data_IF_932144686001
#
_entry.id   IF_932144686001
#
_cell.length_a   1.000
_cell.length_b   1.000
_cell.length_c   1.000
_cell.angle_alpha   90.00
_cell.angle_beta   90.00
_cell.angle_gamma   90.00
#
_symmetry.space_group_name_H-M   'P 1'
#
loop_
_entity.id
_entity.type
_entity.pdbx_description
1 polymer ?
#
# COMPACT_ATOMS: atom_id res chain seq x y z
N UNK A 1 -0.55 -34.29 23.58
CA UNK A 1 0.34 -34.28 22.30
C UNK A 1 -0.01 -32.95 22.18
N UNK A 2 0.86 -32.13 22.21
CA UNK A 2 0.87 -30.62 22.21
C UNK A 2 0.98 -30.51 20.24
N UNK A 3 -0.49 -29.47 20.10
CA UNK A 3 -0.74 -29.05 18.84
C UNK A 3 0.36 -27.93 18.77
N UNK A 4 1.59 -28.38 18.53
CA UNK A 4 2.60 -26.67 17.95
C UNK A 4 1.48 -26.05 16.97
N UNK A 5 1.85 -24.72 16.89
CA UNK A 5 0.97 -24.15 16.07
C UNK A 5 1.92 -24.01 14.62
N UNK A 6 1.49 -25.32 13.58
CA UNK A 6 1.38 -25.70 12.80
C UNK A 6 1.02 -24.62 11.20
N UNK A 7 0.42 -23.35 11.90
CA UNK A 7 0.13 -22.01 10.93
C UNK A 7 1.93 -21.59 10.56
N UNK A 8 2.37 -21.63 11.86
CA UNK A 8 3.22 -20.63 11.51
C UNK A 8 4.92 -21.62 10.72
N UNK A 9 4.34 -22.32 10.67
CA UNK A 9 5.69 -23.68 9.99
C UNK A 9 5.86 -23.28 8.44
N UNK A 10 7.24 -23.03 8.16
CA UNK A 10 7.95 -23.32 6.41
C UNK A 10 7.03 -24.20 6.04
N UNK A 11 7.07 -24.14 4.45
CA UNK A 11 6.24 -24.87 4.16
C UNK A 11 7.49 -25.55 3.39
N UNK A 12 7.82 -26.94 3.32
CA UNK A 12 8.97 -27.98 2.81
C UNK A 12 8.76 -27.96 1.45
N UNK A 13 9.91 -28.60 0.78
CA UNK A 13 10.30 -28.37 -0.66
C UNK A 13 9.20 -29.02 -1.42
N UNK A 14 9.11 -30.29 -0.68
CA UNK A 14 8.06 -31.30 -1.23
C UNK A 14 7.03 -30.85 -0.72
N UNK A 15 6.46 -30.55 0.25
CA UNK A 15 4.90 -29.71 0.30
C UNK A 15 4.44 -28.79 -1.30
N UNK A 16 5.77 -27.90 -1.26
CA UNK A 16 5.30 -27.20 -2.55
C UNK A 16 5.26 -27.93 -3.29
N UNK A 17 5.92 -28.89 -3.60
CA UNK A 17 6.26 -29.83 -5.26
C UNK A 17 4.10 -30.54 -5.20
N UNK A 18 4.03 -31.18 -4.21
CA UNK A 18 2.55 -31.52 -4.14
C UNK A 18 1.80 -30.75 -4.64
N UNK A 19 1.62 -29.23 -3.66
CA UNK A 19 0.51 -28.13 -3.56
C UNK A 19 0.43 -27.95 -4.84
N UNK A 20 1.59 -27.28 -5.26
CA UNK A 20 1.86 -26.77 -6.65
C UNK A 20 1.92 -27.59 -8.32
N UNK A 21 2.17 -29.32 -7.90
CA UNK A 21 1.89 -30.11 -9.17
C UNK A 21 3.05 -30.20 -9.85
N UNK A 22 4.13 -29.05 -9.76
CA UNK A 22 5.78 -29.32 -10.40
C UNK A 22 6.52 -29.48 -9.97
N UNK A 23 7.49 -29.95 -10.25
CA UNK A 23 8.92 -29.80 -9.83
C UNK A 23 10.04 -28.96 -10.32
N UNK A 24 9.55 -28.03 -11.33
CA UNK A 24 10.35 -26.79 -11.67
C UNK A 24 10.10 -25.76 -10.91
N UNK A 25 10.83 -25.09 -10.05
CA UNK A 25 11.15 -23.98 -9.67
C UNK A 25 10.37 -22.70 -10.11
N UNK A 26 10.87 -22.39 -11.27
CA UNK A 26 10.12 -21.14 -12.28
C UNK A 26 8.71 -21.61 -12.46
N UNK A 27 8.33 -22.24 -12.58
CA UNK A 27 6.56 -22.69 -12.53
C UNK A 27 5.90 -23.00 -11.13
N UNK A 28 6.60 -23.39 -10.06
CA UNK A 28 5.93 -23.30 -8.38
C UNK A 28 6.00 -21.18 -8.15
N UNK A 29 6.87 -21.02 -8.85
CA UNK A 29 6.74 -19.49 -8.21
C UNK A 29 5.78 -18.38 -9.44
N UNK A 30 5.31 -19.23 -10.60
CA UNK A 30 4.54 -18.74 -11.39
C UNK A 30 2.87 -18.52 -10.76
N UNK A 31 2.61 -19.99 -10.38
CA UNK A 31 1.64 -20.84 -9.98
C UNK A 31 1.03 -19.97 -8.25
N UNK A 32 2.40 -19.84 -7.82
CA UNK A 32 2.07 -19.06 -6.50
C UNK A 32 1.47 -17.37 -6.73
N UNK A 33 2.21 -16.73 -7.48
CA UNK A 33 1.88 -15.60 -7.95
C UNK A 33 0.28 -15.32 -8.82
N UNK A 34 0.30 -16.05 -9.43
CA UNK A 34 -1.28 -16.50 -10.01
C UNK A 34 -1.94 -16.56 -9.08
N UNK A 35 -2.37 -17.48 -7.83
CA UNK A 35 -3.31 -17.52 -6.89
C UNK A 35 -2.83 -16.92 -6.04
N UNK A 36 -1.99 -15.90 -6.17
CA UNK A 36 -1.83 -14.29 -4.97
C UNK A 36 -1.27 -14.60 -4.10
N UNK A 37 -0.77 -15.81 -3.93
CA UNK A 37 0.37 -16.50 -2.41
C UNK A 37 1.53 -15.53 -2.73
N UNK A 38 1.95 -15.27 -1.11
CA UNK A 38 3.64 -14.80 -1.18
C UNK A 38 4.16 -15.22 -0.61
N UNK A 39 5.16 -14.87 -1.40
CA UNK A 39 6.44 -16.40 -1.08
C UNK A 39 7.38 -15.09 -1.13
N UNK A 40 8.90 -16.21 -1.45
CA UNK A 40 9.83 -15.01 -0.56
C UNK A 40 10.56 -16.02 -1.96
N UNK A 41 11.65 -16.04 -2.89
CA UNK A 41 12.61 -16.40 -3.66
C UNK A 41 13.83 -16.63 -3.10
N UNK A 42 14.20 -17.91 -2.71
CA UNK A 42 15.58 -18.09 -2.22
C UNK A 42 16.40 -18.00 -3.10
N UNK A 43 17.94 -17.86 -2.73
CA UNK A 43 19.22 -18.15 -3.60
C UNK A 43 19.32 -19.19 -5.00
N UNK A 44 18.56 -20.05 -4.23
CA UNK A 44 18.34 -21.40 -5.37
C UNK A 44 17.36 -21.04 -6.34
N UNK A 45 16.54 -20.33 -6.49
CA UNK A 45 15.34 -20.17 -6.75
C UNK A 45 14.19 -20.95 -6.64
N UNK A 46 14.11 -20.78 -5.74
CA UNK A 46 12.77 -21.87 -4.98
C UNK A 46 12.05 -21.08 -4.12
N UNK A 47 10.70 -20.89 -4.24
CA UNK A 47 9.77 -20.25 -3.45
C UNK A 47 9.52 -21.05 -2.13
N UNK A 48 10.17 -20.06 -0.71
CA UNK A 48 9.69 -19.89 0.42
C UNK A 48 8.61 -19.31 0.85
N UNK A 49 7.69 -19.92 1.79
CA UNK A 49 6.40 -19.43 2.41
C UNK A 49 5.89 -19.84 3.03
N UNK A 50 5.34 -20.03 4.31
CA UNK A 50 4.84 -20.39 5.38
C UNK A 50 3.25 -21.29 4.80
N UNK A 51 2.65 -22.17 6.10
CA UNK A 51 1.32 -22.59 5.81
C UNK A 51 0.23 -21.52 6.17
N UNK A 52 0.24 -20.55 7.21
CA UNK A 52 -0.33 -18.93 7.17
C UNK A 52 -0.53 -18.35 6.23
N UNK A 53 0.61 -18.18 5.44
CA UNK A 53 0.29 -16.82 4.27
C UNK A 53 -0.22 -17.76 2.99
N UNK A 54 0.02 -19.49 3.16
CA UNK A 54 -0.47 -20.07 1.60
C UNK A 54 -1.93 -19.68 2.31
N UNK A 55 -2.54 -20.17 3.09
CA UNK A 55 -4.20 -20.00 3.76
C UNK A 55 -4.69 -18.84 3.69
N UNK A 56 -3.45 -17.51 3.89
CA UNK A 56 -4.09 -16.15 4.07
C UNK A 56 -3.37 -15.00 2.95
N UNK A 57 -3.41 -15.36 1.79
CA UNK A 57 -2.95 -14.68 0.76
C UNK A 57 -3.03 -13.24 0.52
N UNK A 58 -4.56 -13.11 1.21
CA UNK A 58 -5.07 -11.52 1.14
C UNK A 58 -4.45 -10.69 2.38
N UNK A 59 -4.14 -11.01 3.29
CA UNK A 59 -3.64 -10.87 5.06
C UNK A 59 -2.63 -10.48 4.78
N UNK A 60 -2.08 -10.67 4.10
CA UNK A 60 0.11 -10.95 4.09
C UNK A 60 0.52 -10.09 2.34
N UNK A 61 -0.46 -10.02 1.37
CA UNK A 61 -0.38 -8.79 0.45
C UNK A 61 -0.05 -7.66 1.15
N UNK A 62 1.08 -6.87 0.89
CA UNK A 62 1.75 -5.71 1.55
C UNK A 62 0.23 -5.13 1.67
N UNK A 63 0.09 -4.62 3.22
CA UNK A 63 -0.69 -3.85 3.47
C UNK A 63 0.11 -3.03 3.49
N UNK A 64 -0.27 -1.40 2.48
CA UNK A 64 0.58 -0.20 2.38
C UNK A 64 0.71 0.39 3.74
N UNK A 65 1.97 0.31 3.50
CA UNK A 65 2.74 0.67 5.49
C UNK A 65 1.74 2.22 4.96
N UNK A 66 0.51 2.36 5.66
CA UNK A 66 -0.30 3.80 5.64
C UNK A 66 1.27 4.37 5.82
N UNK A 67 0.98 5.39 4.97
CA UNK A 67 2.40 6.63 5.22
C UNK A 67 2.66 7.31 6.55
N UNK A 68 3.69 6.94 7.06
CA UNK A 68 4.06 7.26 8.45
C UNK A 68 3.35 8.75 8.41
N UNK A 69 2.99 9.27 9.38
CA UNK A 69 2.26 10.62 9.17
C UNK A 69 3.51 11.37 9.09
N UNK A 70 4.17 11.96 7.82
CA UNK A 70 5.10 12.72 7.71
C UNK A 70 4.69 14.17 8.68
N UNK A 71 5.52 14.46 9.68
CA UNK A 71 5.32 15.36 10.53
C UNK A 71 6.69 16.56 9.79
N UNK A 72 6.29 16.63 8.46
CA UNK A 72 6.91 18.08 7.73
C UNK A 72 6.44 19.18 7.93
N UNK A 73 6.99 20.17 8.84
CA UNK A 73 6.63 21.27 9.63
C UNK A 73 6.61 22.34 7.95
N UNK A 74 5.70 23.17 7.72
CA UNK A 74 5.38 23.96 6.73
C UNK A 74 6.45 25.24 7.09
N UNK A 75 6.93 25.44 6.02
CA UNK A 75 8.28 26.28 5.57
C UNK A 75 7.94 27.54 4.48
N UNK A 76 6.35 27.65 4.42
CA UNK A 76 5.78 28.76 3.25
C UNK A 76 5.84 30.26 3.99
N UNK A 77 6.15 29.72 5.46
CA UNK A 77 6.34 31.26 6.20
C UNK A 77 7.43 31.84 5.82
N UNK A 78 8.53 31.62 5.30
CA UNK A 78 9.55 32.32 4.72
C UNK A 78 9.67 32.65 3.32
N UNK A 79 8.32 32.57 2.59
CA UNK A 79 7.94 33.40 1.39
C UNK A 79 7.27 34.53 1.28
N UNK A 80 7.06 35.38 2.71
CA UNK A 80 6.88 36.16 2.48
C UNK A 80 7.23 37.62 1.35
N UNK A 81 6.70 38.03 0.73
CA UNK A 81 7.26 39.52 -0.05
C UNK A 81 6.61 40.06 0.70
N UNK A 82 7.55 40.97 1.96
CA UNK A 82 6.78 42.01 2.47
C UNK A 82 6.57 42.76 1.68
N UNK A 83 5.27 42.76 1.72
CA UNK A 83 4.64 44.32 1.49
C UNK A 83 3.28 44.44 2.39
N UNK A 84 3.96 45.27 3.22
CA UNK A 84 3.27 46.28 4.39
C UNK A 84 3.22 47.51 3.22
N UNK A 85 2.11 47.61 2.75
CA UNK A 85 1.44 48.22 2.32
C UNK A 85 -0.34 48.60 2.70
N UNK A 86 -0.62 49.87 3.81
CA UNK A 86 -1.59 49.97 3.98
C UNK A 86 -2.77 50.61 2.92
N UNK A 87 -3.55 50.41 3.18
CA UNK A 87 -4.68 51.23 2.45
C UNK A 87 -6.11 50.62 3.09
N UNK A 88 -6.71 52.14 3.85
CA UNK A 88 -7.61 52.46 4.35
C UNK A 88 -8.58 52.93 3.55
N UNK A 89 -9.57 52.92 3.73
CA UNK A 89 -11.15 53.29 2.57
C UNK A 89 -11.95 53.06 1.31
N UNK A 90 -12.89 52.59 0.84
CA UNK A 90 -13.85 53.25 0.94
C UNK A 90 -14.77 52.93 0.58
N UNK A 91 -16.27 52.34 0.94
CA UNK A 91 -17.64 51.72 0.99
C UNK A 91 -18.14 52.77 -0.38
N UNK A 92 -18.11 52.33 -1.57
CA UNK A 92 -19.32 52.89 -2.62
C UNK A 92 -20.81 51.39 -2.69
N UNK A 93 -21.64 51.97 -1.89
CA UNK A 93 -22.90 51.64 -2.39
C UNK A 93 -23.13 51.80 -4.10
N UNK A 94 -23.77 50.99 -4.96
CA UNK A 94 -24.99 51.47 -5.53
C UNK A 94 -25.39 50.12 -6.00
N UNK A 95 -26.71 49.55 -6.24
CA UNK A 95 -27.45 48.86 -6.92
C UNK A 95 -27.55 48.85 -7.91
N UNK A 96 -27.84 48.34 -8.75
CA UNK A 96 -29.00 48.04 -10.48
C UNK A 96 -29.07 46.43 -10.32
N UNK A 97 -30.17 46.02 -10.44
CA UNK A 97 -31.34 45.91 -10.83
C UNK A 97 -31.33 44.72 -11.84
N UNK A 98 -32.01 43.58 -12.22
CA UNK A 98 -32.78 42.50 -12.53
C UNK A 98 -32.85 42.68 -14.22
N UNK A 99 -32.64 41.79 -15.12
CA UNK A 99 -33.52 40.79 -15.18
C UNK A 99 -32.77 39.90 -16.04
N UNK A 100 -33.04 38.72 -15.89
CA UNK A 100 -33.03 37.08 -16.55
C UNK A 100 -33.41 37.03 -18.31
N UNK A 101 -33.01 37.65 -19.05
CA UNK A 101 -33.76 37.18 -20.56
C UNK A 101 -34.81 37.00 -20.69
N UNK A 102 -35.67 37.89 -21.47
CA UNK A 102 -37.12 37.89 -22.40
C UNK A 102 -36.65 38.60 -23.25
#
# INVERSE_FOLDING_TARGET
MEKSDSTMTLITDEEIIEITGSRYPSIQCKILQEYGVPFVRRRDGRPRTTWYNFNHPLSTRNKQLEPEPKWEPDFSCFDEPTSRTKSVQKKFNKNRKTDPNA
#
